data_IF_569596082156
#
_entry.id   IF_569596082156
#
_cell.length_a   1.000
_cell.length_b   1.000
_cell.length_c   1.000
_cell.angle_alpha   90.00
_cell.angle_beta   90.00
_cell.angle_gamma   90.00
#
_symmetry.space_group_name_H-M   'P 1'
#
loop_
_entity.id
_entity.type
_entity.pdbx_description
1 polymer ?
#
# COMPACT_ATOMS: atom_id res chain seq x y z
N UNK A 1 -12.62 -10.85 15.32
CA UNK A 1 -11.41 -11.18 14.99
C UNK A 1 -10.75 -10.34 14.17
N UNK A 2 -9.77 -9.32 13.95
CA UNK A 2 -8.73 -8.78 13.69
C UNK A 2 -7.93 -9.77 12.15
N UNK A 3 -8.48 -8.53 11.00
CA UNK A 3 -7.74 -8.99 9.64
C UNK A 3 -7.15 -8.37 9.08
N UNK A 4 -5.88 -8.79 8.34
CA UNK A 4 -4.51 -8.35 7.38
C UNK A 4 -4.73 -8.65 6.26
N UNK A 5 -5.06 -7.85 4.86
CA UNK A 5 -5.36 -8.01 3.87
C UNK A 5 -3.97 -7.43 2.97
N UNK A 6 -2.95 -8.60 2.63
CA UNK A 6 -1.60 -7.86 2.11
C UNK A 6 -1.76 -7.17 0.97
N UNK A 7 -1.08 -6.30 0.16
CA UNK A 7 -1.67 -5.59 -0.95
C UNK A 7 -0.54 -5.81 -1.81
N UNK A 8 0.83 -5.65 -1.56
CA UNK A 8 2.14 -4.80 -2.27
C UNK A 8 2.76 -3.98 -2.12
N UNK A 9 3.84 -3.96 -2.09
CA UNK A 9 4.75 -3.05 -1.89
C UNK A 9 4.96 -1.61 -2.82
N UNK A 10 3.79 -1.72 -4.09
CA UNK A 10 3.72 -0.60 -5.00
C UNK A 10 2.97 -1.74 -6.20
N UNK A 11 2.14 -0.38 -7.28
CA UNK A 11 1.59 -0.85 -7.72
C UNK A 11 2.16 -2.00 -8.71
N UNK A 12 1.72 -3.26 -9.25
CA UNK A 12 2.02 -4.14 -9.62
C UNK A 12 3.00 -4.35 -11.49
N UNK A 13 2.62 -3.02 -11.94
CA UNK A 13 3.45 -3.15 -13.32
C UNK A 13 4.54 -2.25 -12.87
N UNK A 14 4.82 -1.88 -12.05
CA UNK A 14 5.90 -1.06 -11.36
C UNK A 14 7.10 -1.48 -11.15
N UNK A 15 8.60 -1.29 -10.98
CA UNK A 15 9.30 -1.55 -10.09
C UNK A 15 9.51 -0.87 -8.87
N UNK A 16 10.05 -1.86 -7.47
CA UNK A 16 9.53 -1.60 -6.80
C UNK A 16 11.28 -1.34 -5.84
N UNK A 17 11.39 -1.22 -4.99
CA UNK A 17 12.68 -1.17 -3.80
C UNK A 17 13.32 -2.37 -3.74
N UNK A 18 13.97 -2.91 -3.54
CA UNK A 18 14.86 -3.82 -3.82
C UNK A 18 15.51 -4.32 -2.58
N UNK A 19 15.31 -5.52 -1.73
CA UNK A 19 15.83 -5.39 -0.21
C UNK A 19 17.48 -5.67 -0.47
N UNK A 20 18.35 -4.96 -0.07
CA UNK A 20 19.11 -4.94 -0.34
C UNK A 20 20.05 -4.19 -0.76
N UNK A 21 19.40 -2.65 -1.64
CA UNK A 21 20.09 -1.31 -1.84
C UNK A 21 19.93 -0.28 -1.01
N UNK A 22 20.83 0.17 -0.82
CA UNK A 22 21.43 1.33 0.34
C UNK A 22 20.33 2.06 0.50
N UNK A 23 19.51 2.66 -0.21
CA UNK A 23 18.38 3.67 0.10
C UNK A 23 17.24 2.67 0.55
N UNK A 24 17.44 1.65 -0.21
CA UNK A 24 15.87 0.40 0.62
C UNK A 24 15.35 1.23 1.36
N UNK A 25 15.60 1.84 3.11
CA UNK A 25 14.64 1.56 3.58
C UNK A 25 14.06 2.90 3.87
N UNK A 26 14.67 4.14 2.57
CA UNK A 26 13.82 5.59 2.71
C UNK A 26 12.95 4.88 1.46
N UNK A 27 13.37 4.37 0.11
CA UNK A 27 12.34 3.87 -0.56
C UNK A 27 11.41 3.48 -0.49
N UNK A 28 11.85 1.95 0.09
CA UNK A 28 10.40 1.65 0.40
C UNK A 28 9.24 1.83 0.94
N UNK A 29 9.84 3.20 2.25
CA UNK A 29 8.72 3.86 2.89
C UNK A 29 7.71 5.05 1.96
N UNK A 30 8.53 5.29 1.15
CA UNK A 30 7.94 5.81 0.18
C UNK A 30 7.30 5.45 -0.81
N UNK A 31 7.55 4.48 -1.48
CA UNK A 31 6.35 3.70 -2.24
C UNK A 31 5.20 3.40 -1.66
N UNK A 32 5.46 2.45 -0.39
CA UNK A 32 3.99 2.08 0.35
C UNK A 32 3.33 3.41 0.29
N UNK A 33 4.09 4.53 1.18
CA UNK A 33 3.44 6.08 1.15
C UNK A 33 2.52 6.63 0.37
N UNK A 34 3.35 6.51 -0.97
CA UNK A 34 2.55 6.73 -2.42
C UNK A 34 1.39 5.82 -2.47
N UNK A 35 1.52 4.74 -2.51
CA UNK A 35 0.90 3.59 -2.86
C UNK A 35 -0.54 3.84 -2.26
N UNK A 36 -0.65 3.61 -0.75
CA UNK A 36 -1.81 3.90 0.38
C UNK A 36 -2.45 5.38 -0.47
N UNK A 37 -1.78 6.31 -0.57
CA UNK A 37 -2.11 7.40 -0.85
C UNK A 37 -3.41 7.31 -2.15
N UNK A 38 -2.52 6.69 -3.19
CA UNK A 38 -3.19 5.82 -4.56
C UNK A 38 -4.02 5.55 -4.28
N UNK A 39 -4.53 4.47 -3.64
CA UNK A 39 -5.16 3.78 -3.38
C UNK A 39 -6.51 4.16 -3.28
N UNK A 40 -6.21 5.08 -2.10
CA UNK A 40 -7.03 6.09 -1.17
C UNK A 40 -8.09 7.09 -2.47
N UNK A 41 -7.18 7.59 -3.30
CA UNK A 41 -7.72 7.78 -4.37
C UNK A 41 -8.31 7.40 -5.34
N UNK A 42 -8.11 6.04 -5.71
CA UNK A 42 -8.63 5.24 -6.20
C UNK A 42 -10.05 4.32 -6.12
N UNK A 43 -9.76 4.46 -5.03
CA UNK A 43 -11.05 3.40 -3.77
C UNK A 43 -12.27 4.52 -2.97
N UNK A 44 -11.37 5.65 -2.82
CA UNK A 44 -12.15 6.48 -1.50
C UNK A 44 -11.58 6.02 -0.38
N UNK A 45 -11.46 6.77 0.44
CA UNK A 45 -11.27 6.45 1.92
C UNK A 45 -11.79 5.68 2.68
N UNK A 46 -11.00 5.04 3.58
CA UNK A 46 -11.82 3.41 3.97
C UNK A 46 -12.47 3.66 5.30
N UNK A 47 -13.95 2.80 5.03
CA UNK A 47 -14.89 2.92 6.00
C UNK A 47 -14.45 2.49 7.48
N UNK A 48 -15.33 2.89 7.93
CA UNK A 48 -15.39 2.53 9.74
C UNK A 48 -14.21 1.45 9.88
N UNK A 49 -13.23 1.27 11.03
CA UNK A 49 -13.13 0.42 11.18
C UNK A 49 -11.57 -0.49 9.99
N UNK A 50 -11.48 0.11 9.31
CA UNK A 50 -10.56 0.11 8.07
C UNK A 50 -9.32 0.90 8.02
N UNK A 51 -8.15 0.52 7.80
CA UNK A 51 -6.94 1.24 7.67
C UNK A 51 -6.04 0.56 7.11
N UNK A 52 -5.37 1.14 6.00
CA UNK A 52 -4.33 0.78 5.42
C UNK A 52 -3.21 1.61 5.53
N UNK A 53 -2.25 0.56 5.82
CA UNK A 53 -0.80 0.72 6.45
C UNK A 53 0.78 0.39 6.19
N UNK A 54 1.77 0.34 6.55
CA UNK A 54 3.28 -0.30 6.11
C UNK A 54 2.88 -1.14 7.21
N UNK A 55 2.96 -2.58 6.32
CA UNK A 55 3.66 -3.22 7.55
C UNK A 55 4.80 -3.75 6.65
N UNK A 56 5.50 -4.07 8.07
CA UNK A 56 6.75 -4.62 7.98
C UNK A 56 7.16 -6.03 8.72
N UNK A 57 7.64 -6.77 7.47
CA UNK A 57 8.30 -8.20 7.57
C UNK A 57 10.12 -8.50 8.08
N UNK A 58 9.32 -8.78 9.11
CA UNK A 58 11.08 -9.15 9.72
C UNK A 58 11.80 -10.54 8.40
N UNK A 59 12.91 -10.28 7.62
CA UNK A 59 13.52 -11.44 7.39
C UNK A 59 14.95 -11.30 7.37
N UNK A 60 15.67 -12.12 7.28
CA UNK A 60 17.22 -12.64 7.44
C UNK A 60 17.98 -11.81 6.37
N UNK A 61 17.46 -11.13 5.46
CA UNK A 61 17.85 -10.13 4.51
C UNK A 61 17.83 -8.72 4.82
N UNK A 62 16.59 -8.87 5.79
CA UNK A 62 16.11 -6.77 6.01
C UNK A 62 15.07 -7.24 6.24
N UNK A 63 14.58 -6.03 6.53
CA UNK A 63 12.74 -6.39 6.51
C UNK A 63 12.42 -5.29 5.61
N UNK A 64 11.79 -6.45 4.80
CA UNK A 64 10.71 -6.34 3.51
C UNK A 64 9.37 -5.04 4.30
N UNK A 65 8.96 -3.99 3.07
CA UNK A 65 7.67 -3.66 3.80
C UNK A 65 6.46 -3.54 2.02
N UNK A 66 5.58 -3.37 2.39
CA UNK A 66 4.34 -3.85 1.62
C UNK A 66 3.31 -2.36 2.63
N UNK A 67 2.14 -2.93 1.72
CA UNK A 67 1.16 -2.17 1.89
C UNK A 67 -0.20 -3.41 2.51
N UNK A 68 -0.47 -3.29 3.45
CA UNK A 68 -2.01 -4.25 4.04
C UNK A 68 -2.86 -3.08 4.43
N UNK A 69 -4.17 -3.69 4.08
CA UNK A 69 -5.36 -3.31 5.05
C UNK A 69 -5.95 -4.27 6.10
N UNK A 70 -6.30 -3.52 7.27
CA UNK A 70 -5.98 -3.92 8.42
C UNK A 70 -7.76 -3.44 8.92
N UNK A 71 -8.41 -4.75 9.07
CA UNK A 71 -10.02 -4.95 9.38
C UNK A 71 -10.19 -4.56 10.93
N UNK A 72 -10.54 -3.75 12.20
CA UNK A 72 -10.85 -4.31 13.30
C UNK A 72 -11.71 -5.42 13.62
N UNK A 73 -12.06 -6.39 14.76
CA UNK A 73 -12.66 -7.07 15.10
C UNK A 73 -14.01 -6.55 16.16
N UNK A 74 -14.23 -5.33 16.10
CA UNK A 74 -15.21 -4.95 16.98
C UNK A 74 -16.24 -4.13 16.07
N UNK A 75 -16.68 -4.78 15.16
CA UNK A 75 -17.88 -4.34 14.22
C UNK A 75 -19.13 -4.72 14.12
N UNK A 76 -20.44 -4.14 13.75
CA UNK A 76 -21.13 -4.80 13.51
C UNK A 76 -21.34 -5.44 12.08
N UNK A 77 -22.01 -6.66 12.13
CA UNK A 77 -22.03 -7.89 11.32
C UNK A 77 -22.08 -6.73 9.45
N UNK A 78 -23.30 -5.32 9.69
CA UNK A 78 -23.32 -4.93 8.36
C UNK A 78 -21.67 -3.95 8.12
N UNK A 79 -21.09 -3.04 8.89
CA UNK A 79 -19.92 -2.71 8.89
C UNK A 79 -18.54 -3.60 8.69
N UNK A 80 -18.79 -5.04 9.16
CA UNK A 80 -17.56 -6.02 8.69
C UNK A 80 -17.94 -6.56 7.38
N UNK A 81 -18.78 -6.12 6.48
CA UNK A 81 -19.16 -6.59 5.43
C UNK A 81 -18.49 -6.01 4.68
N UNK A 82 -18.97 -4.58 4.36
CA UNK A 82 -18.29 -2.84 4.07
C UNK A 82 -16.74 -3.21 4.55
N UNK A 83 -16.22 -3.25 5.24
CA UNK A 83 -15.23 -3.54 5.93
C UNK A 83 -14.36 -4.50 4.96
N UNK A 84 -14.47 -5.74 4.90
CA UNK A 84 -14.56 -6.57 3.89
C UNK A 84 -14.30 -6.38 2.47
N UNK A 85 -15.49 -5.81 2.15
CA UNK A 85 -15.30 -6.01 0.68
C UNK A 85 -14.39 -4.49 0.30
N UNK A 86 -14.09 -3.49 0.95
CA UNK A 86 -13.50 -2.69 1.12
C UNK A 86 -11.86 -3.16 0.73
N UNK A 87 -11.42 -4.50 2.24
CA UNK A 87 -9.97 -4.83 1.65
C UNK A 87 -10.13 -5.41 0.78
N UNK A 88 -11.07 -6.78 0.15
CA UNK A 88 -10.57 -7.47 -0.74
C UNK A 88 -10.70 -6.48 -2.16
N UNK A 89 -11.27 -5.54 -2.52
CA UNK A 89 -11.00 -4.21 -3.47
C UNK A 89 -9.86 -3.82 -3.68
N UNK A 90 -9.04 -3.45 -2.39
CA UNK A 90 -8.48 -2.85 -2.31
C UNK A 90 -6.90 -3.87 -2.78
N UNK A 91 -7.18 -5.33 -2.44
CA UNK A 91 -6.44 -6.06 -2.93
C UNK A 91 -6.20 -6.66 -4.52
N UNK A 92 -7.43 -7.21 -4.87
CA UNK A 92 -8.09 -7.57 -6.24
C UNK A 92 -7.65 -6.16 -7.04
N UNK A 93 -8.14 -4.78 -7.09
CA UNK A 93 -8.51 -4.10 -7.86
C UNK A 93 -7.41 -2.86 -7.60
N UNK A 94 -6.61 -3.29 -6.95
CA UNK A 94 -5.31 -1.80 -6.56
C UNK A 94 -4.80 -1.35 -7.93
N UNK A 95 -4.60 -0.05 -7.94
CA UNK A 95 -3.76 0.48 -9.41
C UNK A 95 -2.52 -0.49 -9.76
N UNK A 96 -2.36 -0.48 -10.87
CA UNK A 96 -1.33 -1.14 -11.61
C UNK A 96 -0.08 -0.18 -11.79
N UNK A 97 -0.68 1.00 -11.98
CA UNK A 97 0.68 1.91 -12.72
C UNK A 97 0.40 3.24 -11.32
N UNK A 98 1.86 4.01 -11.51
CA UNK A 98 1.88 5.13 -10.70
C UNK A 98 0.95 6.41 -11.47
N UNK A 99 -0.07 6.91 -10.67
CA UNK A 99 -0.36 8.40 -11.16
C UNK A 99 -0.02 9.32 -10.85
N UNK A 100 -0.43 10.41 -11.67
CA UNK A 100 0.82 11.91 -11.47
C UNK A 100 0.81 12.68 -9.98
N UNK A 101 -0.04 12.06 -8.81
CA UNK A 101 0.35 12.35 -7.27
C UNK A 101 1.31 11.60 -6.81
N UNK A 102 1.01 10.40 -7.24
CA UNK A 102 2.01 9.39 -6.23
C UNK A 102 3.27 9.88 -6.86
N UNK A 103 3.51 9.98 -8.30
CA UNK A 103 4.71 10.36 -9.20
C UNK A 103 5.46 11.52 -8.33
N UNK A 104 4.35 12.72 -8.21
CA UNK A 104 4.86 13.95 -7.77
C UNK A 104 5.44 13.84 -6.08
N UNK A 105 4.96 12.49 -5.57
CA UNK A 105 4.73 12.46 -4.20
C UNK A 105 6.84 11.83 -3.71
N UNK A 106 6.55 11.15 -5.01
CA UNK A 106 7.83 10.13 -4.65
C UNK A 106 9.11 10.82 -5.08
N UNK A 107 9.06 11.70 -5.97
CA UNK A 107 9.71 12.87 -6.91
C UNK A 107 10.46 14.22 -5.62
N UNK A 108 9.21 14.54 -4.68
CA UNK A 108 9.46 15.41 -3.74
C UNK A 108 10.00 14.30 -2.81
N UNK A 109 9.88 13.05 -2.45
CA UNK A 109 10.86 12.00 -1.91
C UNK A 109 12.14 11.77 -1.63
N UNK A 110 12.54 12.28 -3.10
CA UNK A 110 14.12 11.64 -3.30
C UNK A 110 13.92 10.71 -4.38
N UNK A 111 13.17 9.84 -4.79
CA UNK A 111 12.58 8.23 -5.42
C UNK A 111 11.73 8.89 -6.81
N UNK A 112 12.01 9.91 -7.40
CA UNK A 112 11.44 9.87 -9.10
C UNK A 112 11.74 8.67 -9.62
N UNK A 113 9.68 7.99 -10.09
CA UNK A 113 9.87 7.12 -11.20
C UNK A 113 9.83 7.78 -12.40
N UNK A 114 10.22 7.40 -13.54
CA UNK A 114 10.22 7.44 -14.73
C UNK A 114 9.31 6.65 -15.59
N UNK A 115 8.59 6.96 -16.61
CA UNK A 115 7.56 6.73 -17.34
C UNK A 115 8.63 5.91 -18.86
N UNK A 116 8.94 4.49 -18.88
CA UNK A 116 9.37 4.52 -20.08
C UNK A 116 8.40 4.73 -21.43
N UNK A 117 9.06 5.38 -21.94
CA UNK A 117 7.90 5.72 -23.48
C UNK A 117 7.83 5.11 -24.23
#
# INVERSE_FOLDING_TARGET
>A
MVETIEIGSAPCDEQCAQVGESNYPECSRAECRAFINQIKRAMGEPPEGVGLFIKSNAHDFGTYREVAVKVTGLLTEEAREKALEYAYRCESDSPASWDDEARAELATAGFPVTVEA
#
